data_IF_080063836465
#
_entry.id   IF_080063836465
#
_cell.length_a   1.000
_cell.length_b   1.000
_cell.length_c   1.000
_cell.angle_alpha   90.00
_cell.angle_beta   90.00
_cell.angle_gamma   90.00
#
_symmetry.space_group_name_H-M   'P 1'
#
loop_
_entity.id
_entity.type
_entity.pdbx_description
1 polymer ?
#
# COMPACT_ATOMS: atom_id res chain seq x y z
N UNK A 1 35.53 -60.43 35.15
CA UNK A 1 36.09 -59.63 34.73
C UNK A 1 36.68 -59.69 33.25
N UNK A 2 37.64 -60.19 32.73
CA UNK A 2 37.69 -60.32 31.08
C UNK A 2 36.63 -59.50 30.23
N UNK A 3 35.72 -60.50 30.34
CA UNK A 3 34.64 -60.48 29.64
C UNK A 3 33.80 -59.31 29.76
N UNK A 4 33.87 -58.37 30.96
CA UNK A 4 33.40 -57.66 30.80
C UNK A 4 34.40 -56.06 30.16
N UNK A 5 35.33 -56.22 30.42
CA UNK A 5 36.52 -55.20 29.91
C UNK A 5 36.65 -55.55 28.08
N UNK A 6 36.03 -56.94 27.56
CA UNK A 6 36.18 -56.85 26.13
C UNK A 6 34.94 -56.28 25.74
N UNK A 7 33.98 -56.52 26.46
CA UNK A 7 32.55 -55.86 26.19
C UNK A 7 32.42 -54.36 25.55
N UNK A 8 32.93 -53.89 27.17
CA UNK A 8 33.18 -52.43 26.94
C UNK A 8 34.08 -51.89 25.95
N UNK A 9 35.04 -52.66 25.16
CA UNK A 9 36.14 -52.25 24.25
C UNK A 9 35.05 -52.31 22.95
N UNK A 10 34.54 -53.74 22.82
CA UNK A 10 33.71 -53.43 21.53
C UNK A 10 32.91 -52.32 21.62
N UNK A 11 32.19 -52.10 22.51
CA UNK A 11 31.06 -51.09 22.58
C UNK A 11 31.86 -49.72 22.40
N UNK A 12 32.91 -49.54 22.84
CA UNK A 12 33.70 -48.01 22.41
C UNK A 12 34.20 -48.07 20.77
N UNK A 13 34.50 -49.59 20.09
CA UNK A 13 35.15 -49.38 18.94
C UNK A 13 33.61 -49.46 17.93
N UNK A 14 33.21 -49.87 18.20
CA UNK A 14 31.08 -50.29 17.40
C UNK A 14 30.78 -48.51 17.17
N UNK A 15 30.74 -47.40 18.52
CA UNK A 15 30.29 -46.00 18.36
C UNK A 15 31.54 -45.36 17.95
N UNK A 16 32.66 -45.32 17.66
CA UNK A 16 34.01 -44.85 17.20
C UNK A 16 34.07 -45.21 15.39
N UNK A 17 33.49 -46.66 15.12
CA UNK A 17 32.85 -46.65 13.64
C UNK A 17 31.89 -46.08 13.00
N UNK A 18 31.03 -46.10 13.60
CA UNK A 18 29.67 -44.89 13.17
C UNK A 18 30.13 -43.64 13.15
N UNK A 19 31.06 -43.01 14.34
CA UNK A 19 31.08 -41.95 13.94
C UNK A 19 32.52 -41.40 12.91
N UNK A 20 33.29 -41.84 12.42
CA UNK A 20 34.40 -42.15 11.12
C UNK A 20 33.62 -42.76 9.93
N UNK A 21 32.81 -43.61 9.79
CA UNK A 21 32.13 -43.08 8.64
C UNK A 21 31.30 -42.57 8.06
N UNK A 22 31.18 -41.34 8.90
CA UNK A 22 30.76 -39.85 8.48
C UNK A 22 31.82 -38.49 7.70
N UNK A 23 32.94 -39.22 7.24
CA UNK A 23 33.44 -38.19 6.49
C UNK A 23 34.97 -39.21 6.14
N UNK A 24 35.05 -38.75 4.39
CA UNK A 24 36.58 -39.09 4.01
C UNK A 24 36.82 -40.38 3.16
N UNK A 25 36.01 -40.40 2.17
CA UNK A 25 36.33 -40.92 0.82
C UNK A 25 35.39 -40.63 -0.46
N UNK A 26 35.63 -40.16 -1.36
CA UNK A 26 35.10 -40.19 -2.73
C UNK A 26 34.50 -41.29 -3.21
N UNK A 27 33.89 -42.12 -2.66
CA UNK A 27 32.84 -42.64 -3.23
C UNK A 27 32.06 -42.26 -4.08
N UNK A 28 31.72 -42.65 -5.10
CA UNK A 28 30.78 -42.44 -6.15
C UNK A 28 28.97 -43.60 -5.71
N UNK A 29 28.68 -42.97 -4.72
CA UNK A 29 27.97 -43.35 -4.07
C UNK A 29 26.29 -42.50 -4.05
N UNK A 30 25.37 -42.76 -4.47
CA UNK A 30 24.10 -41.86 -4.66
C UNK A 30 23.69 -41.41 -3.05
N UNK A 31 23.99 -40.40 -2.88
CA UNK A 31 23.55 -39.21 -1.73
C UNK A 31 22.15 -39.43 -1.24
N UNK A 32 21.66 -39.37 -0.11
CA UNK A 32 20.28 -38.73 0.15
C UNK A 32 20.02 -37.52 -0.31
N UNK A 33 18.48 -37.59 -0.92
CA UNK A 33 18.19 -36.29 -1.02
C UNK A 33 17.77 -35.07 -0.24
N UNK A 34 18.49 -34.19 -0.69
CA UNK A 34 18.33 -32.74 0.66
C UNK A 34 16.68 -32.29 0.29
N UNK A 35 16.32 -32.13 0.92
CA UNK A 35 14.80 -31.51 1.36
C UNK A 35 14.92 -30.02 1.65
N UNK A 36 14.56 -28.93 1.35
CA UNK A 36 14.86 -27.56 1.89
C UNK A 36 13.64 -27.48 2.98
N UNK A 37 13.84 -27.06 3.86
CA UNK A 37 12.95 -26.78 5.03
C UNK A 37 12.68 -25.07 5.02
N UNK A 38 11.52 -25.21 4.68
CA UNK A 38 10.88 -23.72 4.20
C UNK A 38 10.41 -22.87 5.76
N UNK A 39 10.57 -21.96 5.47
CA UNK A 39 9.93 -20.88 7.12
C UNK A 39 8.51 -21.50 6.79
N UNK A 40 7.61 -21.66 8.38
CA UNK A 40 6.59 -21.58 8.14
C UNK A 40 5.27 -20.40 7.81
N UNK A 41 4.42 -20.18 7.37
CA UNK A 41 3.84 -19.08 7.19
C UNK A 41 3.39 -17.92 8.69
N UNK A 42 3.48 -16.99 8.80
CA UNK A 42 3.53 -16.02 9.90
C UNK A 42 1.96 -16.16 10.05
N UNK A 43 1.51 -15.99 11.53
CA UNK A 43 0.44 -16.47 12.00
C UNK A 43 -0.58 -15.05 11.77
N UNK A 44 -1.48 -14.98 11.11
CA UNK A 44 -2.34 -13.65 10.72
C UNK A 44 -3.11 -13.21 11.65
N UNK A 45 -3.81 -12.01 11.91
CA UNK A 45 -4.76 -12.29 13.26
C UNK A 45 -6.02 -12.08 12.48
N UNK A 46 -7.56 -12.52 13.65
CA UNK A 46 -8.96 -12.74 13.24
C UNK A 46 -8.86 -11.62 12.07
N UNK A 47 -9.72 -11.79 11.01
CA UNK A 47 -10.07 -10.66 9.66
C UNK A 47 -11.18 -9.93 10.91
N UNK A 48 -11.97 -10.13 11.45
CA UNK A 48 -13.08 -9.33 12.04
C UNK A 48 -12.15 -8.23 12.66
N UNK A 49 -10.97 -8.52 13.13
CA UNK A 49 -10.01 -7.67 14.25
C UNK A 49 -9.76 -6.52 13.09
N UNK A 50 -8.75 -6.51 12.25
CA UNK A 50 -8.54 -6.23 10.76
C UNK A 50 -9.91 -5.16 10.89
N UNK A 51 -10.89 -5.48 10.27
CA UNK A 51 -12.26 -4.86 9.77
C UNK A 51 -12.65 -3.77 10.66
N UNK A 52 -12.33 -4.30 12.46
CA UNK A 52 -13.19 -3.10 13.05
C UNK A 52 -12.20 -1.64 13.44
N UNK A 53 -11.11 -2.24 13.26
CA UNK A 53 -9.71 -1.10 13.32
C UNK A 53 -9.99 -0.37 11.99
N UNK A 54 -9.98 -0.66 10.80
CA UNK A 54 -10.43 0.03 9.42
C UNK A 54 -11.63 0.88 9.81
N UNK A 55 -12.60 0.21 10.13
CA UNK A 55 -13.62 1.39 10.70
C UNK A 55 -13.28 2.43 11.37
N UNK A 56 -12.92 1.89 12.82
CA UNK A 56 -12.48 2.96 13.40
C UNK A 56 -11.61 4.03 12.76
N UNK A 57 -10.56 3.79 11.94
CA UNK A 57 -9.11 4.27 11.22
C UNK A 57 -10.28 5.62 10.58
N UNK A 58 -11.25 5.15 9.75
CA UNK A 58 -12.74 5.85 8.85
C UNK A 58 -13.26 6.76 9.93
N UNK A 59 -13.72 6.48 10.80
CA UNK A 59 -14.75 7.13 11.94
C UNK A 59 -14.38 8.69 11.62
N UNK A 60 -13.12 9.18 11.54
CA UNK A 60 -12.90 10.96 11.82
C UNK A 60 -13.61 11.77 10.31
N UNK A 61 -13.73 10.44 9.32
CA UNK A 61 -14.80 10.92 8.01
C UNK A 61 -15.59 11.48 8.59
N UNK A 62 -16.26 10.51 9.31
CA UNK A 62 -17.81 10.64 9.50
C UNK A 62 -18.11 11.86 10.14
N UNK A 63 -17.15 12.05 11.45
CA UNK A 63 -17.42 12.81 11.73
C UNK A 63 -17.12 14.14 11.26
N UNK A 64 -16.37 14.41 10.76
CA UNK A 64 -16.13 15.71 9.68
C UNK A 64 -17.45 16.11 8.86
N UNK A 65 -17.95 14.66 8.14
CA UNK A 65 -18.96 15.15 7.44
C UNK A 65 -20.14 15.90 8.18
N UNK A 66 -20.43 15.37 9.15
CA UNK A 66 -21.89 15.49 10.37
C UNK A 66 -21.25 16.74 11.20
N UNK A 67 -20.13 17.46 11.23
CA UNK A 67 -19.75 18.32 11.45
C UNK A 67 -19.93 19.53 10.53
N UNK A 68 -20.04 19.55 9.12
CA UNK A 68 -20.31 20.20 8.20
C UNK A 68 -21.92 20.62 8.27
N UNK A 69 -22.39 19.56 8.62
CA UNK A 69 -23.86 19.66 8.23
C UNK A 69 -24.29 20.13 9.52
N UNK A 70 -23.74 20.65 10.63
CA UNK A 70 -24.22 21.19 11.76
C UNK A 70 -23.86 22.60 11.67
N UNK A 71 -22.52 23.01 10.94
CA UNK A 71 -22.54 24.37 10.66
C UNK A 71 -23.16 25.02 9.46
N UNK A 72 -24.10 24.30 8.73
CA UNK A 72 -24.92 24.12 8.08
C UNK A 72 -24.10 24.74 6.41
N UNK A 73 -22.94 24.07 6.43
CA UNK A 73 -22.20 23.37 5.10
C UNK A 73 -23.07 22.29 4.41
N UNK A 74 -24.11 22.47 3.73
CA UNK A 74 -25.09 21.25 2.77
C UNK A 74 -24.15 21.31 1.65
N UNK A 75 -24.01 20.23 0.86
CA UNK A 75 -23.86 19.68 -0.15
C UNK A 75 -24.75 20.50 -1.32
N UNK A 76 -25.58 20.78 -1.65
CA UNK A 76 -26.78 21.80 -2.30
C UNK A 76 -26.21 23.39 -2.35
N UNK A 77 -25.43 23.75 -0.69
CA UNK A 77 -25.12 25.16 -1.09
C UNK A 77 -23.90 25.17 -1.56
N UNK A 78 -23.16 23.92 -1.53
CA UNK A 78 -21.66 23.80 -1.66
C UNK A 78 -21.17 24.26 -3.44
N UNK A 79 -22.36 23.35 -3.90
CA UNK A 79 -23.00 22.95 -5.31
C UNK A 79 -23.60 24.42 -6.22
N UNK A 80 -24.27 24.87 -5.09
CA UNK A 80 -25.01 25.95 -5.62
C UNK A 80 -24.44 27.42 -5.60
N UNK A 81 -23.09 27.35 -4.93
CA UNK A 81 -21.67 28.40 -4.59
C UNK A 81 -21.19 28.23 -5.98
N UNK A 82 -20.52 26.74 -6.52
CA UNK A 82 -19.63 26.59 -7.45
C UNK A 82 -20.54 26.74 -8.54
N UNK A 83 -21.59 26.74 -8.82
CA UNK A 83 -22.64 27.25 -9.83
C UNK A 83 -23.61 28.14 -10.07
N UNK A 84 -23.29 29.40 -9.08
CA UNK A 84 -23.73 30.49 -9.03
C UNK A 84 -22.95 31.55 -9.05
N UNK A 85 -22.87 31.73 -10.81
CA UNK A 85 -21.31 33.17 -11.14
C UNK A 85 -22.35 33.48 -12.21
N UNK A 86 -21.74 34.95 -11.99
CA UNK A 86 -22.71 36.08 -13.01
C UNK A 86 -22.14 36.31 -14.72
N UNK A 87 -20.64 35.36 -14.62
CA UNK A 87 -19.79 35.39 -15.44
C UNK A 87 -20.08 33.49 -15.96
N UNK A 88 -19.95 33.76 -17.10
CA UNK A 88 -20.70 32.26 -18.02
C UNK A 88 -19.16 31.49 -17.80
N UNK A 89 -17.78 31.75 -17.64
CA UNK A 89 -16.96 31.12 -17.85
C UNK A 89 -16.54 30.91 -16.31
N UNK A 90 -17.36 31.12 -15.50
CA UNK A 90 -16.40 30.35 -13.71
C UNK A 90 -16.67 29.47 -13.77
N UNK A 91 -17.90 28.93 -13.45
CA UNK A 91 -18.44 27.16 -13.10
C UNK A 91 -17.50 26.54 -14.12
N UNK A 92 -17.17 27.03 -15.41
CA UNK A 92 -16.64 26.09 -16.04
C UNK A 92 -15.44 26.13 -15.93
N UNK A 93 -14.35 26.66 -15.74
CA UNK A 93 -13.21 27.00 -15.16
C UNK A 93 -12.70 26.49 -13.37
N UNK A 94 -13.92 26.21 -12.91
CA UNK A 94 -13.73 25.32 -11.20
C UNK A 94 -13.83 23.73 -11.59
N UNK A 95 -15.03 23.52 -12.51
CA UNK A 95 -14.93 22.22 -12.78
C UNK A 95 -13.77 21.58 -13.45
N UNK A 96 -13.60 22.84 -14.33
CA UNK A 96 -11.99 21.85 -15.27
C UNK A 96 -11.04 21.62 -14.23
N UNK A 97 -10.77 22.98 -13.10
CA UNK A 97 -9.87 22.35 -11.80
C UNK A 97 -10.34 21.57 -10.55
N UNK A 98 -11.25 21.03 -10.85
CA UNK A 98 -11.93 20.12 -9.96
C UNK A 98 -11.37 18.74 -10.57
N UNK A 99 -12.04 18.72 -11.54
CA UNK A 99 -11.72 17.41 -12.92
C UNK A 99 -10.11 17.10 -12.89
N UNK A 100 -9.74 18.02 -12.75
CA UNK A 100 -7.90 17.94 -13.49
C UNK A 100 -7.55 17.53 -11.70
N UNK A 101 -7.73 17.96 -10.59
CA UNK A 101 -7.13 17.25 -9.42
C UNK A 101 -7.82 16.15 -8.77
N UNK A 102 -9.38 15.72 -9.75
CA UNK A 102 -9.63 14.29 -9.56
C UNK A 102 -8.70 13.44 -10.08
N UNK A 103 -8.51 14.06 -11.71
CA UNK A 103 -7.89 13.39 -12.20
C UNK A 103 -6.34 12.39 -11.99
N UNK A 104 -5.85 13.64 -11.00
CA UNK A 104 -4.08 13.38 -10.45
C UNK A 104 -4.52 12.29 -9.26
N UNK A 105 -5.41 12.62 -8.47
CA UNK A 105 -5.78 11.29 -7.90
C UNK A 105 -6.25 9.76 -8.38
N UNK A 106 -6.54 10.25 -8.92
CA UNK A 106 -7.48 8.69 -9.52
C UNK A 106 -5.75 7.98 -10.54
N UNK A 107 -4.90 9.00 -10.50
CA UNK A 107 -3.33 8.61 -11.09
C UNK A 107 -2.76 7.95 -9.91
N UNK A 108 -2.99 8.47 -9.14
CA UNK A 108 -2.52 7.50 -7.80
C UNK A 108 -3.20 6.12 -7.85
N UNK A 109 -4.43 6.48 -7.14
CA UNK A 109 -4.76 5.27 -7.21
C UNK A 109 -4.35 3.95 -8.13
N UNK A 110 -4.21 4.73 -9.68
CA UNK A 110 -3.62 3.52 -10.47
C UNK A 110 -2.47 2.90 -9.81
N UNK A 111 -1.40 4.08 -9.75
CA UNK A 111 -0.12 3.67 -9.21
C UNK A 111 -0.33 2.39 -8.30
N UNK A 112 -0.66 2.95 -7.16
CA UNK A 112 -1.09 1.71 -5.99
C UNK A 112 -1.81 0.92 -7.01
N UNK A 113 -2.22 0.18 -7.18
CA UNK A 113 -2.90 -1.00 -8.01
C UNK A 113 -2.55 -1.32 -9.22
N UNK A 114 -1.93 -0.84 -10.18
CA UNK A 114 -1.42 -1.65 -11.90
C UNK A 114 -0.21 -1.03 -12.17
N UNK A 115 0.05 1.20 -12.37
CA UNK A 115 0.78 1.55 -12.77
C UNK A 115 2.19 1.03 -12.13
N UNK A 116 3.28 1.32 -12.58
CA UNK A 116 5.06 1.52 -12.66
C UNK A 116 5.03 3.09 -12.43
N UNK A 117 6.17 3.30 -11.88
CA UNK A 117 6.50 4.54 -11.07
C UNK A 117 6.85 5.66 -12.71
N UNK A 118 7.34 4.76 -13.50
CA UNK A 118 7.95 5.61 -14.75
C UNK A 118 6.50 6.19 -15.85
N UNK A 119 5.72 5.52 -15.71
CA UNK A 119 4.16 5.36 -16.23
C UNK A 119 3.54 6.74 -15.64
N UNK A 120 3.91 6.56 -13.87
CA UNK A 120 2.86 7.32 -13.19
C UNK A 120 3.36 8.84 -13.33
N UNK A 121 4.67 8.64 -13.46
CA UNK A 121 5.47 10.32 -13.39
C UNK A 121 5.37 10.50 -14.89
N UNK A 122 5.54 9.73 -16.43
CA UNK A 122 5.06 10.45 -17.22
C UNK A 122 3.33 10.73 -17.53
N UNK A 123 2.16 10.11 -17.12
CA UNK A 123 1.05 10.80 -16.90
C UNK A 123 0.91 12.00 -16.26
N UNK A 124 1.43 11.76 -15.16
CA UNK A 124 1.48 13.25 -13.72
C UNK A 124 2.62 14.03 -14.56
N UNK A 125 3.26 14.13 -15.27
CA UNK A 125 3.44 15.44 -16.08
C UNK A 125 2.27 16.10 -16.74
N UNK A 126 2.16 15.34 -17.77
CA UNK A 126 1.16 15.94 -18.11
C UNK A 126 -0.62 16.48 -18.01
N UNK A 127 -1.00 15.82 -16.51
CA UNK A 127 -1.75 15.80 -16.30
C UNK A 127 -1.70 17.27 -14.78
N UNK A 128 -0.41 17.45 -14.53
CA UNK A 128 0.17 18.73 -13.43
C UNK A 128 0.18 19.67 -14.50
N UNK A 129 0.63 19.71 -15.73
CA UNK A 129 0.47 21.12 -16.69
C UNK A 129 -1.28 20.96 -16.82
N UNK A 130 -1.72 20.34 -16.99
CA UNK A 130 -3.48 20.92 -17.14
C UNK A 130 -3.28 20.92 -15.67
N UNK A 131 -3.15 21.00 -14.79
CA UNK A 131 -4.02 21.27 -13.32
C UNK A 131 -3.42 22.84 -13.13
N UNK A 132 -2.15 22.83 -13.68
CA UNK A 132 -1.21 24.19 -13.70
C UNK A 132 -2.24 25.36 -13.99
N UNK A 133 -2.92 24.98 -15.46
CA UNK A 133 -3.76 25.75 -16.22
C UNK A 133 -4.65 26.23 -15.99
N UNK A 134 -5.47 25.20 -15.64
CA UNK A 134 -6.92 24.99 -14.95
C UNK A 134 -6.92 25.85 -13.92
N UNK A 135 -5.82 25.43 -12.54
CA UNK A 135 -5.60 26.05 -11.32
C UNK A 135 -5.82 27.90 -11.42
N UNK A 136 -4.87 28.24 -11.86
CA UNK A 136 -4.26 29.40 -12.32
C UNK A 136 -5.93 30.33 -12.93
N UNK A 137 -6.52 29.69 -13.81
CA UNK A 137 -7.63 30.25 -14.57
C UNK A 137 -8.70 30.16 -12.94
N UNK A 138 -8.73 29.05 -12.50
CA UNK A 138 -10.12 28.91 -11.36
C UNK A 138 -9.43 30.00 -10.30
N UNK A 139 -8.62 30.11 -9.62
CA UNK A 139 -8.32 30.69 -8.99
C UNK A 139 -8.14 32.34 -9.36
N UNK A 140 -7.80 32.94 -10.15
CA UNK A 140 -7.80 34.03 -10.62
C UNK A 140 -9.67 34.23 -10.98
N UNK A 141 -10.24 33.85 -11.39
CA UNK A 141 -11.91 33.62 -11.60
C UNK A 141 -12.60 34.41 -9.94
N UNK A 142 -12.20 33.05 -8.95
CA UNK A 142 -12.13 33.29 -7.67
C UNK A 142 -12.08 34.88 -6.81
N UNK A 143 -10.45 35.61 -7.26
CA UNK A 143 -9.89 36.43 -7.07
C UNK A 143 -10.59 38.03 -7.22
N UNK A 144 -10.69 37.36 -8.64
CA UNK A 144 -11.87 38.76 -9.91
C UNK A 144 -12.96 38.80 -8.80
N UNK A 145 -13.68 37.74 -8.61
CA UNK A 145 -15.18 38.00 -7.98
C UNK A 145 -14.85 38.98 -6.62
N UNK A 146 -13.76 38.32 -6.17
CA UNK A 146 -13.67 38.95 -4.40
C UNK A 146 -13.80 40.21 -4.45
N UNK A 147 -12.97 41.02 -5.37
CA UNK A 147 -12.80 42.55 -5.72
C UNK A 147 -13.80 42.87 -6.10
N UNK A 148 -14.73 42.48 -6.87
CA UNK A 148 -16.14 42.78 -7.32
C UNK A 148 -16.93 42.86 -6.63
N UNK A 149 -17.12 42.17 -5.90
CA UNK A 149 -17.82 42.12 -4.77
C UNK A 149 -17.63 42.75 -3.29
#
# INVERSE_FOLDING_TARGET
MTKHLFAIGLITLLSAAHAFAAGDEDVFELQPEIHHAFRPAESMPPTWFSQLFSLIALSPWIVLMVGWLGVGVTPVKVLGQLTSGSSSMRPVSIIAFLASLASVEYLFYLYWTRLNIFETLSYLVFLLAITFVTGQRALSQIQAHRKSS
#
